data_IF_573270595856
#
_entry.id   IF_573270595856
#
_cell.length_a   1.000
_cell.length_b   1.000
_cell.length_c   1.000
_cell.angle_alpha   90.00
_cell.angle_beta   90.00
_cell.angle_gamma   90.00
#
_symmetry.space_group_name_H-M   'P 1'
#
loop_
_entity.id
_entity.type
_entity.pdbx_description
1 polymer ?
#
# COMPACT_ATOMS: atom_id res chain seq x y z
N UNK A 1 -24.78 -18.57 -13.32
CA UNK A 1 -23.89 -17.83 -13.56
C UNK A 1 -24.63 -16.77 -13.99
N UNK A 2 -24.82 -15.09 -13.82
CA UNK A 2 -25.53 -14.50 -14.11
C UNK A 2 -24.94 -13.46 -15.03
N UNK A 3 -25.56 -13.29 -16.19
CA UNK A 3 -24.24 -12.42 -17.68
C UNK A 3 -24.47 -11.18 -16.98
N UNK A 4 -25.26 -10.59 -16.29
CA UNK A 4 -25.15 -9.21 -15.35
C UNK A 4 -23.87 -8.57 -14.81
N UNK A 5 -22.75 -9.94 -14.12
CA UNK A 5 -21.64 -9.55 -13.69
C UNK A 5 -20.47 -9.47 -14.95
N UNK A 6 -20.09 -9.85 -15.74
CA UNK A 6 -19.71 -9.37 -16.85
C UNK A 6 -20.08 -8.18 -17.49
N UNK A 7 -20.76 -7.57 -17.68
CA UNK A 7 -21.29 -6.24 -17.74
C UNK A 7 -20.80 -5.10 -17.29
N UNK A 8 -20.76 -5.43 -15.97
CA UNK A 8 -20.41 -4.33 -15.05
C UNK A 8 -18.81 -4.23 -14.97
N UNK A 9 -17.84 -5.34 -15.55
CA UNK A 9 -16.36 -5.36 -15.35
C UNK A 9 -16.13 -5.06 -16.92
N UNK A 10 -16.77 -4.81 -17.50
CA UNK A 10 -16.33 -4.27 -19.09
C UNK A 10 -16.93 -2.49 -19.25
N UNK A 11 -17.50 -1.85 -18.42
CA UNK A 11 -17.48 -0.81 -18.48
C UNK A 11 -16.99 0.01 -17.25
N UNK A 12 -16.48 -0.82 -16.18
CA UNK A 12 -14.97 -0.49 -15.73
C UNK A 12 -13.58 -0.02 -16.24
N UNK A 13 -13.94 -1.15 -17.13
CA UNK A 13 -12.55 -1.33 -18.16
C UNK A 13 -13.11 0.12 -19.44
N UNK A 14 -13.94 0.69 -19.84
CA UNK A 14 -13.84 1.26 -20.74
C UNK A 14 -14.54 3.05 -20.24
N UNK A 15 -14.85 3.09 -19.01
CA UNK A 15 -14.70 4.49 -18.65
C UNK A 15 -13.06 5.03 -18.08
N UNK A 16 -12.13 4.00 -17.31
CA UNK A 16 -10.97 4.76 -16.93
C UNK A 16 -10.24 5.02 -18.12
N UNK A 17 -10.32 5.34 -19.23
CA UNK A 17 -9.33 5.66 -20.39
C UNK A 17 -8.92 7.39 -20.11
N UNK A 18 -8.02 7.27 -19.39
CA UNK A 18 -7.18 9.13 -19.22
C UNK A 18 -8.45 9.90 -18.25
N UNK A 19 -7.55 10.27 -17.03
CA UNK A 19 -7.62 11.55 -16.21
C UNK A 19 -9.11 11.50 -15.13
N UNK A 20 -9.61 10.27 -14.57
CA UNK A 20 -9.91 10.66 -13.25
C UNK A 20 -8.55 10.47 -12.34
N UNK A 21 -8.12 11.31 -12.06
CA UNK A 21 -7.57 10.50 -10.31
C UNK A 21 -8.35 10.75 -9.75
N UNK A 22 -8.55 9.32 -8.87
CA UNK A 22 -9.26 8.96 -7.95
C UNK A 22 -8.91 9.98 -6.70
N UNK A 23 -9.92 10.93 -5.89
CA UNK A 23 -10.06 11.82 -4.91
C UNK A 23 -8.99 11.01 -3.86
N UNK A 24 -8.94 9.66 -3.52
CA UNK A 24 -8.33 8.72 -2.81
C UNK A 24 -6.74 9.19 -2.89
N UNK A 25 -6.01 9.83 -4.37
CA UNK A 25 -5.01 10.12 -4.79
C UNK A 25 -4.50 11.62 -3.54
N UNK A 26 -5.90 12.78 -3.91
CA UNK A 26 -5.63 13.96 -2.54
C UNK A 26 -5.75 13.39 -1.31
N UNK A 27 -6.12 12.72 -1.21
CA UNK A 27 -6.48 11.92 0.09
C UNK A 27 -4.94 11.77 0.79
N UNK A 28 -4.57 11.03 0.21
CA UNK A 28 -2.95 10.37 0.53
C UNK A 28 -2.09 11.38 0.41
N UNK A 29 -2.27 12.21 -0.24
CA UNK A 29 -1.46 13.24 -0.39
C UNK A 29 -1.56 14.11 1.07
N UNK A 30 -2.84 14.52 1.32
CA UNK A 30 -3.02 15.49 2.63
C UNK A 30 -2.72 14.26 3.57
N UNK A 31 -3.24 13.31 3.87
CA UNK A 31 -2.90 12.52 4.80
C UNK A 31 -1.38 12.25 4.98
N UNK A 32 -0.26 12.00 4.42
CA UNK A 32 0.80 12.51 4.57
C UNK A 32 1.50 13.90 4.63
N UNK A 33 1.21 14.66 4.38
CA UNK A 33 0.92 15.92 4.75
C UNK A 33 0.92 16.71 6.19
N UNK A 34 -0.55 15.81 6.71
CA UNK A 34 -0.85 15.79 8.10
C UNK A 34 -0.23 15.36 8.67
N UNK A 35 -0.17 13.83 8.77
CA UNK A 35 -0.03 13.08 9.85
C UNK A 35 1.58 12.67 9.49
N UNK A 36 2.41 12.64 8.54
CA UNK A 36 4.22 12.14 8.17
C UNK A 36 3.52 10.82 7.75
N UNK A 37 5.07 10.40 7.48
CA UNK A 37 4.97 8.72 7.09
C UNK A 37 4.44 7.47 7.76
N UNK A 38 4.12 6.75 7.17
CA UNK A 38 3.76 5.10 7.93
C UNK A 38 4.79 4.13 7.97
N UNK A 39 4.59 3.94 9.48
CA UNK A 39 5.86 3.24 9.76
C UNK A 39 5.07 1.88 9.96
N UNK A 40 6.32 0.85 10.01
CA UNK A 40 5.80 -0.81 9.62
C UNK A 40 6.60 -1.50 10.65
N UNK A 41 6.11 -2.34 11.22
CA UNK A 41 7.09 -3.22 12.42
C UNK A 41 6.67 -4.78 11.42
N UNK A 42 8.14 -5.10 11.16
CA UNK A 42 8.01 -6.38 10.49
C UNK A 42 8.40 -7.06 11.60
N UNK A 43 7.86 -8.50 11.78
CA UNK A 43 8.16 -9.60 12.19
C UNK A 43 8.24 -10.85 11.42
N UNK A 44 9.24 -11.72 11.08
CA UNK A 44 9.73 -13.06 10.48
C UNK A 44 8.70 -13.83 11.49
N UNK A 45 7.33 -14.81 10.95
CA UNK A 45 6.33 -15.44 11.22
C UNK A 45 6.87 -16.65 10.44
N UNK A 46 7.90 -17.99 10.67
CA UNK A 46 7.59 -18.79 9.64
C UNK A 46 8.16 -18.20 8.36
N UNK A 47 7.79 -18.95 7.35
CA UNK A 47 8.45 -18.65 6.00
C UNK A 47 8.29 -17.35 5.35
N UNK A 48 6.98 -16.32 6.20
CA UNK A 48 6.77 -15.26 5.67
C UNK A 48 7.07 -14.07 6.78
N UNK A 49 7.25 -12.62 5.93
CA UNK A 49 7.31 -11.76 6.64
C UNK A 49 5.97 -11.07 6.80
N UNK A 50 6.23 -10.67 7.91
CA UNK A 50 4.42 -9.82 8.29
C UNK A 50 5.01 -8.38 8.56
N UNK A 51 4.19 -7.47 7.92
CA UNK A 51 4.30 -6.13 8.31
C UNK A 51 3.01 -5.57 8.72
N UNK A 52 2.89 -4.80 10.19
CA UNK A 52 2.27 -3.91 10.89
C UNK A 52 2.54 -2.46 10.80
N UNK A 53 1.07 -1.79 10.63
CA UNK A 53 1.53 0.01 10.81
C UNK A 53 1.28 -0.05 12.16
N UNK A 54 2.21 0.57 12.59
CA UNK A 54 2.59 1.31 14.37
C UNK A 54 1.34 2.64 14.24
N UNK A 55 1.50 4.09 13.41
CA UNK A 55 0.93 4.82 13.26
C UNK A 55 -0.07 5.07 12.40
N UNK A 56 -0.48 4.25 11.50
CA UNK A 56 -1.61 4.36 10.53
C UNK A 56 -2.83 5.31 11.49
N UNK A 57 -3.87 6.33 11.21
CA UNK A 57 -4.66 7.02 11.78
C UNK A 57 -6.17 6.17 10.92
N UNK A 58 -6.06 5.74 10.16
CA UNK A 58 -7.53 5.32 9.80
C UNK A 58 -7.84 3.69 10.09
N UNK A 59 -6.76 2.82 10.96
CA UNK A 59 -6.85 1.61 11.78
C UNK A 59 -5.19 1.38 11.17
N UNK A 60 -5.53 -0.27 11.15
CA UNK A 60 -3.90 -0.79 10.91
C UNK A 60 -4.16 -1.90 9.73
N UNK A 61 -2.97 -1.43 8.97
CA UNK A 61 -2.58 -2.37 8.54
C UNK A 61 -1.52 -3.50 8.38
N UNK A 62 -1.98 -4.29 7.99
CA UNK A 62 -1.30 -5.84 8.33
C UNK A 62 -1.38 -6.72 7.18
N UNK A 63 -0.21 -6.92 6.26
CA UNK A 63 0.31 -7.61 5.37
C UNK A 63 1.40 -8.27 5.88
N UNK A 64 1.52 -9.29 4.71
CA UNK A 64 2.34 -10.49 4.71
C UNK A 64 2.97 -10.81 3.26
N UNK A 65 4.31 -11.16 3.44
CA UNK A 65 4.84 -11.67 2.11
C UNK A 65 5.82 -12.68 2.42
N UNK A 66 6.44 -13.45 1.04
CA UNK A 66 7.27 -14.77 1.13
C UNK A 66 8.58 -13.73 1.32
N UNK A 67 9.14 -12.57 0.47
CA UNK A 67 10.25 -12.32 0.20
C UNK A 67 9.63 -10.55 0.48
N UNK A 68 10.74 -9.43 0.94
CA UNK A 68 10.92 -7.89 1.27
C UNK A 68 10.56 -7.23 0.46
N UNK A 69 10.29 -7.57 -1.39
CA UNK A 69 9.83 -7.48 -2.57
C UNK A 69 7.79 -7.69 -2.71
N UNK A 70 7.99 -8.76 -2.18
CA UNK A 70 6.28 -9.03 -2.05
C UNK A 70 5.41 -8.22 -1.27
N UNK A 71 6.28 -8.16 -0.02
CA UNK A 71 5.78 -7.32 1.43
C UNK A 71 5.38 -5.91 0.68
N UNK A 72 6.62 -5.22 0.24
CA UNK A 72 6.74 -4.03 -0.35
C UNK A 72 5.51 -3.60 -1.54
N UNK A 73 5.25 -4.54 -2.03
CA UNK A 73 4.15 -4.48 -3.23
C UNK A 73 3.13 -4.59 -2.09
N UNK A 74 3.00 -5.30 -1.34
CA UNK A 74 1.43 -5.91 -0.51
C UNK A 74 1.29 -4.56 0.26
N UNK A 75 2.16 -3.63 0.94
CA UNK A 75 2.13 -2.87 1.88
C UNK A 75 1.48 -1.63 0.89
N UNK A 76 2.07 -1.18 -0.20
CA UNK A 76 1.80 -0.31 -1.23
C UNK A 76 0.15 -0.37 -1.62
N UNK A 77 -0.05 -2.03 -2.00
CA UNK A 77 -1.34 -1.95 -2.13
C UNK A 77 -2.08 -1.84 -1.12
N UNK A 78 -1.91 -2.27 -0.09
CA UNK A 78 -3.02 -2.06 1.18
C UNK A 78 -3.34 -0.39 1.50
N UNK A 79 -2.10 0.13 1.70
CA UNK A 79 -2.02 1.74 1.98
C UNK A 79 -3.02 2.20 0.70
N UNK A 80 -2.64 2.04 -0.95
CA UNK A 80 -3.86 2.34 -2.05
C UNK A 80 -5.31 2.12 -1.39
N UNK A 81 -5.50 1.31 -1.24
CA UNK A 81 -6.55 0.25 -1.03
C UNK A 81 -7.07 0.95 0.15
N UNK A 82 -6.37 1.20 1.43
CA UNK A 82 -6.92 1.81 2.44
C UNK A 82 -7.60 3.62 2.22
N UNK A 83 -7.09 4.16 0.50
CA UNK A 83 -7.79 5.79 0.53
C UNK A 83 -8.41 4.92 -0.58
N UNK A 84 -9.21 4.07 -0.82
CA UNK A 84 -10.16 3.76 -2.26
C UNK A 84 -9.51 3.90 -3.53
N UNK A 85 -7.83 3.49 -3.64
CA UNK A 85 -6.87 3.83 -5.01
C UNK A 85 -6.50 2.83 -5.45
N UNK A 86 -6.96 2.18 -6.44
CA UNK A 86 -6.56 1.17 -7.44
C UNK A 86 -5.11 1.26 -7.51
N UNK A 87 -4.89 -0.28 -7.56
CA UNK A 87 -3.54 -0.02 -7.63
C UNK A 87 -2.40 0.01 -8.57
N UNK A 88 -3.30 0.52 -9.88
CA UNK A 88 -2.94 0.94 -10.92
C UNK A 88 -2.31 2.59 -10.62
N UNK A 89 -2.83 3.11 -9.92
CA UNK A 89 -2.41 4.63 -9.71
C UNK A 89 -0.90 4.49 -8.35
N UNK A 90 -0.24 3.45 -8.42
CA UNK A 90 0.87 3.02 -7.22
C UNK A 90 1.94 3.96 -7.61
N UNK A 91 1.97 4.37 -8.95
CA UNK A 91 3.49 5.15 -9.83
C UNK A 91 2.71 6.32 -9.66
N UNK A 92 1.47 6.94 -9.65
CA UNK A 92 1.33 8.19 -9.26
C UNK A 92 1.29 8.78 -7.96
N UNK A 93 0.62 7.67 -7.07
CA UNK A 93 0.72 7.84 -5.41
C UNK A 93 2.17 7.90 -5.04
N UNK A 94 3.28 8.03 -5.81
CA UNK A 94 4.64 8.09 -5.26
C UNK A 94 5.04 7.76 -3.73
N UNK A 95 4.22 6.40 -3.62
CA UNK A 95 4.78 5.84 -2.27
C UNK A 95 6.14 5.59 -2.25
N UNK A 96 7.25 5.70 -1.64
CA UNK A 96 8.71 5.13 -1.36
C UNK A 96 8.45 4.83 0.07
N UNK A 97 9.46 3.33 0.36
CA UNK A 97 10.53 3.19 1.22
C UNK A 97 11.08 4.50 1.52
N UNK A 98 11.28 4.81 2.67
CA UNK A 98 12.14 5.84 3.32
C UNK A 98 13.42 5.35 3.94
N UNK A 99 13.60 3.97 4.46
CA UNK A 99 14.63 3.28 5.42
C UNK A 99 15.02 2.00 4.35
N UNK A 100 15.88 1.83 3.36
CA UNK A 100 16.46 0.44 3.50
C UNK A 100 16.73 -0.62 4.87
N UNK A 101 15.99 -1.30 4.71
CA UNK A 101 16.36 -2.33 5.76
C UNK A 101 17.72 -3.48 5.15
N UNK A 102 18.66 -2.79 5.90
CA UNK A 102 19.45 -3.53 5.53
C UNK A 102 19.52 -5.11 5.91
N UNK A 103 19.84 -5.94 5.12
CA UNK A 103 19.86 -7.76 5.90
C UNK A 103 20.19 -8.09 7.04
N UNK A 104 21.15 -7.03 8.05
CA UNK A 104 21.50 -7.31 9.41
C UNK A 104 20.74 -7.39 10.44
N UNK A 105 19.40 -6.67 10.22
CA UNK A 105 18.81 -6.11 10.89
C UNK A 105 17.51 -7.17 11.04
N UNK A 106 17.35 -8.33 10.47
CA UNK A 106 16.19 -9.34 10.91
C UNK A 106 16.22 -9.93 11.99
N UNK A 107 17.21 -9.89 12.83
CA UNK A 107 17.54 -10.36 13.93
C UNK A 107 16.48 -9.34 15.34
N UNK A 108 16.70 -8.07 14.93
CA UNK A 108 15.84 -6.95 16.12
C UNK A 108 15.11 -6.43 14.87
N UNK A 109 13.84 -6.47 15.22
CA UNK A 109 12.76 -5.62 14.88
C UNK A 109 12.88 -4.29 13.79
N UNK A 110 12.57 -4.68 12.48
CA UNK A 110 13.19 -3.34 11.24
C UNK A 110 11.76 -2.96 11.49
N UNK A 111 12.16 -1.94 11.09
CA UNK A 111 11.07 -0.46 11.19
C UNK A 111 11.40 0.22 9.56
N UNK A 112 10.49 0.06 8.71
CA UNK A 112 10.13 0.86 7.59
C UNK A 112 9.32 1.55 7.07
N UNK A 113 9.29 3.33 6.55
CA UNK A 113 8.73 4.48 7.15
C UNK A 113 8.51 4.33 5.76
N UNK A 114 7.24 4.41 5.60
CA UNK A 114 6.26 4.99 3.92
C UNK A 114 6.05 6.49 3.75
N UNK A 115 6.59 6.91 2.84
CA UNK A 115 5.70 8.50 2.72
C UNK A 115 5.78 8.39 0.69
N UNK A 116 5.19 9.80 0.54
CA UNK A 116 5.30 10.12 -1.04
C UNK A 116 6.83 10.90 -1.47
N UNK A 117 6.98 10.52 -2.54
CA UNK A 117 8.12 10.75 -3.24
C UNK A 117 8.23 11.94 -3.40
#
# INVERSE_FOLDING_TARGET
>A
MSITKKAKDYLLKAISGKDFAPQGLVDINRYFRLYGPINFEFKKEGDAIVGISTNFRFGSIVTSGKDEKELDKNIKDAILTSFEVASSYAKEAGIKNLNECTKEDVKNKCYQSYALA
#
